data_IF_515162229066
#
_entry.id   IF_515162229066
#
_cell.length_a   1.000
_cell.length_b   1.000
_cell.length_c   1.000
_cell.angle_alpha   90.00
_cell.angle_beta   90.00
_cell.angle_gamma   90.00
#
_symmetry.space_group_name_H-M   'P 1'
#
loop_
_entity.id
_entity.type
_entity.pdbx_description
1 polymer ?
#
# COMPACT_ATOMS: atom_id res chain seq x y z
N UNK A 1 -12.86 -0.19 -5.32
CA UNK A 1 -13.33 0.72 -3.71
C UNK A 1 -14.73 0.05 -3.62
N UNK A 2 -15.81 0.24 -4.81
CA UNK A 2 -16.92 -0.23 -4.54
C UNK A 2 -17.08 -1.87 -4.05
N UNK A 3 -15.99 -2.71 -4.37
CA UNK A 3 -16.21 -4.20 -3.74
C UNK A 3 -16.20 -4.24 -2.35
N UNK A 4 -15.09 -3.30 -1.30
CA UNK A 4 -14.77 -3.17 -0.12
C UNK A 4 -15.63 -2.71 0.29
N UNK A 5 -16.75 -1.41 0.09
CA UNK A 5 -17.92 -1.16 0.47
C UNK A 5 -19.01 -1.91 0.27
N UNK A 6 -19.34 -2.57 -0.27
CA UNK A 6 -21.06 -2.90 -0.82
C UNK A 6 -21.02 -4.49 -1.25
N UNK A 7 -19.82 -5.05 -1.04
CA UNK A 7 -20.27 -6.93 -0.92
C UNK A 7 -19.76 -6.96 0.43
N UNK A 8 -20.48 -8.02 1.28
CA UNK A 8 -20.37 -8.52 2.63
C UNK A 8 -18.85 -9.18 2.30
N UNK A 9 -17.84 -9.16 3.32
CA UNK A 9 -16.09 -9.35 3.41
C UNK A 9 -16.32 -10.45 4.44
N UNK A 10 -16.07 -11.69 4.05
CA UNK A 10 -15.66 -13.09 4.92
C UNK A 10 -14.30 -12.62 5.72
N UNK A 11 -14.91 -12.68 7.02
CA UNK A 11 -13.78 -12.88 8.25
C UNK A 11 -12.16 -13.22 8.13
N UNK A 12 -12.52 -14.34 6.89
CA UNK A 12 -11.21 -15.49 6.68
C UNK A 12 -10.56 -14.30 6.07
N UNK A 13 -10.80 -13.58 5.25
CA UNK A 13 -10.28 -13.00 3.60
C UNK A 13 -9.09 -11.89 5.06
N UNK A 14 -9.63 -11.06 5.96
CA UNK A 14 -8.90 -10.78 6.53
C UNK A 14 -7.72 -11.37 7.60
N UNK A 15 -8.27 -12.24 7.77
CA UNK A 15 -7.43 -13.31 8.71
C UNK A 15 -6.10 -13.20 7.70
N UNK A 16 -5.94 -13.80 6.76
CA UNK A 16 -5.40 -14.76 5.68
C UNK A 16 -4.42 -13.48 5.15
N UNK A 17 -5.25 -11.61 5.20
CA UNK A 17 -4.23 -10.74 4.73
C UNK A 17 -3.16 -10.42 5.72
N UNK A 18 -3.43 -10.78 7.05
CA UNK A 18 -2.78 -10.14 8.35
C UNK A 18 -1.22 -11.44 8.35
N UNK A 19 -2.42 -12.58 8.22
CA UNK A 19 -1.05 -13.49 8.46
C UNK A 19 0.51 -13.43 7.50
N UNK A 20 -0.43 -13.06 5.84
CA UNK A 20 0.27 -12.74 5.08
C UNK A 20 1.64 -11.38 5.00
N UNK A 21 0.71 -10.44 6.11
CA UNK A 21 1.67 -9.25 6.26
C UNK A 21 2.89 -9.60 7.48
N UNK A 22 2.39 -10.48 8.25
CA UNK A 22 3.07 -10.69 9.27
C UNK A 22 4.26 -12.08 9.20
N UNK A 23 4.11 -12.89 8.14
CA UNK A 23 5.14 -13.55 7.71
C UNK A 23 5.34 -12.91 6.60
N UNK A 24 5.25 -11.67 5.65
CA UNK A 24 6.45 -11.02 5.03
C UNK A 24 7.12 -10.28 6.05
N UNK A 25 6.94 -10.08 6.87
CA UNK A 25 7.40 -8.85 8.36
C UNK A 25 8.98 -9.58 8.90
N UNK A 26 8.42 -11.40 9.41
CA UNK A 26 9.18 -12.39 9.80
C UNK A 26 10.34 -13.14 8.98
N UNK A 27 10.14 -12.93 7.43
CA UNK A 27 10.98 -13.71 6.90
C UNK A 27 12.30 -13.27 6.75
N UNK A 28 13.25 -14.28 6.65
CA UNK A 28 14.87 -14.34 7.17
C UNK A 28 15.99 -13.47 5.85
N UNK A 29 16.23 -12.26 5.91
CA UNK A 29 16.62 -12.22 4.83
C UNK A 29 18.21 -12.15 4.64
N UNK A 30 18.79 -11.58 4.09
CA UNK A 30 20.60 -12.28 4.08
C UNK A 30 21.45 -11.15 5.33
N UNK A 31 22.48 -11.46 6.21
CA UNK A 31 22.75 -10.70 6.84
C UNK A 31 23.11 -9.77 6.76
N UNK A 32 23.43 -9.16 5.26
CA UNK A 32 24.15 -7.56 4.99
C UNK A 32 22.60 -6.88 4.62
N UNK A 33 21.49 -7.66 4.62
CA UNK A 33 20.75 -7.11 3.97
C UNK A 33 19.89 -6.38 5.60
N UNK A 34 19.76 -7.50 6.62
CA UNK A 34 19.37 -7.23 7.24
C UNK A 34 20.07 -5.94 8.21
N UNK A 35 21.35 -6.28 8.05
CA UNK A 35 21.94 -4.95 8.56
C UNK A 35 21.71 -3.63 7.98
N UNK A 36 21.68 -3.63 6.64
CA UNK A 36 21.42 -2.35 5.91
C UNK A 36 19.53 -1.89 6.29
N UNK A 37 18.58 -3.17 6.34
CA UNK A 37 17.34 -2.33 6.70
C UNK A 37 17.13 -2.33 8.39
N UNK A 38 18.06 -2.54 9.03
CA UNK A 38 18.10 -2.36 10.51
C UNK A 38 19.22 -0.77 10.63
N UNK A 39 19.87 -0.55 9.73
CA UNK A 39 20.47 0.82 9.99
C UNK A 39 19.58 1.83 9.15
N UNK A 40 18.72 1.95 8.57
CA UNK A 40 17.97 2.89 7.88
C UNK A 40 16.42 2.67 8.54
N UNK A 41 16.18 1.63 9.57
CA UNK A 41 14.80 2.13 10.14
C UNK A 41 15.24 2.45 11.38
N UNK A 42 16.38 2.53 12.47
CA UNK A 42 17.02 2.94 13.37
C UNK A 42 17.11 4.67 13.00
N UNK A 43 17.54 5.26 11.74
CA UNK A 43 17.41 6.45 11.17
C UNK A 43 15.93 6.81 11.12
N UNK A 44 15.15 6.31 11.38
CA UNK A 44 13.99 6.48 11.35
C UNK A 44 12.98 6.45 12.44
N UNK A 45 14.17 6.43 13.64
CA UNK A 45 13.37 5.99 14.59
C UNK A 45 12.56 4.56 14.63
N UNK A 46 12.64 3.57 14.05
CA UNK A 46 11.99 2.55 13.88
C UNK A 46 13.23 1.25 14.51
N UNK A 47 12.63 1.45 15.56
CA UNK A 47 13.06 0.70 16.61
C UNK A 47 12.89 -1.22 16.47
N UNK A 48 13.13 -1.98 16.94
CA UNK A 48 12.67 -3.37 17.14
C UNK A 48 11.42 -3.21 18.20
N UNK A 49 11.05 -2.86 19.39
CA UNK A 49 9.61 -2.14 19.59
C UNK A 49 9.13 -1.53 19.08
N UNK A 50 9.09 -0.68 18.02
CA UNK A 50 8.46 -0.30 16.97
C UNK A 50 7.79 -1.44 16.14
N UNK A 51 8.43 -2.42 15.84
CA UNK A 51 7.99 -3.40 15.00
C UNK A 51 7.21 -4.47 16.23
N UNK A 52 7.78 -4.77 17.10
CA UNK A 52 6.46 -5.20 17.96
C UNK A 52 4.87 -4.43 18.18
N UNK A 53 5.24 -3.19 18.19
CA UNK A 53 4.11 -2.72 18.05
C UNK A 53 3.16 -2.20 17.11
N UNK A 54 4.19 -2.54 15.72
CA UNK A 54 3.44 -2.65 14.95
C UNK A 54 2.33 -4.26 14.23
N UNK A 55 2.91 -4.89 14.93
CA UNK A 55 2.76 -6.23 14.66
C UNK A 55 1.52 -6.47 15.50
N UNK A 56 1.45 -6.18 16.71
CA UNK A 56 0.15 -6.09 17.58
C UNK A 56 -0.76 -5.24 17.01
N UNK A 57 -0.59 -3.99 16.58
CA UNK A 57 -1.51 -3.38 16.20
C UNK A 57 -2.13 -4.05 14.91
N UNK A 58 -1.31 -4.32 14.07
CA UNK A 58 -2.03 -5.25 12.50
C UNK A 58 -2.82 -6.15 13.18
N UNK A 59 -2.43 -7.38 13.96
CA UNK A 59 -3.27 -8.71 14.80
C UNK A 59 -4.97 -7.49 15.20
N UNK A 60 -5.44 -6.58 15.56
CA UNK A 60 -6.07 -6.17 16.12
C UNK A 60 -6.92 -5.27 15.13
N UNK A 61 -6.75 -5.05 13.20
CA UNK A 61 -7.29 -4.58 12.57
C UNK A 61 -8.90 -5.35 12.19
N UNK A 62 -9.51 -4.29 11.94
CA UNK A 62 -10.98 -4.91 11.57
C UNK A 62 -11.01 -4.54 10.22
N UNK A 63 -12.78 -4.73 9.67
CA UNK A 63 -12.99 -4.48 8.40
C UNK A 63 -13.22 -3.13 8.65
N UNK A 64 -14.15 -2.45 9.75
CA UNK A 64 -14.50 -1.44 9.93
C UNK A 64 -13.28 -0.07 9.59
N UNK A 65 -11.75 -0.40 10.11
CA UNK A 65 -10.92 0.20 9.67
C UNK A 65 -10.17 -0.43 8.40
N UNK A 66 -10.32 -0.80 7.59
CA UNK A 66 -9.97 -1.29 6.08
C UNK A 66 -11.51 -0.16 5.55
N UNK A 67 -12.34 -0.16 5.90
CA UNK A 67 -13.50 0.90 5.33
C UNK A 67 -13.39 2.14 5.23
N UNK A 68 -12.90 2.33 7.10
CA UNK A 68 -12.82 3.50 7.26
C UNK A 68 -11.14 4.46 6.30
N UNK A 69 -10.08 3.68 5.76
CA UNK A 69 -8.86 4.06 5.50
C UNK A 69 -9.12 3.66 4.00
N UNK A 70 -9.56 3.35 3.68
CA UNK A 70 -10.18 3.07 2.29
C UNK A 70 -10.90 4.56 1.63
N UNK A 71 -12.04 4.62 2.76
CA UNK A 71 -12.84 6.51 2.70
C UNK A 71 -11.67 7.37 2.47
N UNK A 72 -10.85 7.27 3.60
CA UNK A 72 -10.12 8.88 3.82
C UNK A 72 -8.93 8.72 2.84
N UNK A 73 -8.35 7.78 2.53
CA UNK A 73 -7.16 7.70 1.38
C UNK A 73 -6.59 7.31 0.01
N UNK A 74 -8.37 6.98 -0.50
CA UNK A 74 -9.02 6.26 -1.72
C UNK A 74 -9.79 6.81 -2.32
N UNK A 75 -11.34 6.94 -1.66
CA UNK A 75 -12.64 7.72 -2.01
C UNK A 75 -12.67 9.20 -1.69
N UNK A 76 -12.31 9.66 -0.95
CA UNK A 76 -12.31 11.18 -0.56
C UNK A 76 -11.37 12.04 -0.66
N UNK A 77 -10.40 11.38 -1.65
CA UNK A 77 -9.10 11.70 -2.45
C UNK A 77 -9.16 12.29 -3.77
N UNK A 78 -8.51 13.19 -4.33
CA UNK A 78 -8.49 13.74 -6.12
C UNK A 78 -7.50 12.67 -6.41
N UNK A 79 -7.89 12.03 -7.16
CA UNK A 79 -7.16 10.87 -7.82
C UNK A 79 -5.94 11.57 -9.01
N UNK A 80 -5.05 11.25 -8.72
CA UNK A 80 -4.04 11.87 -9.75
C UNK A 80 -3.54 10.46 -10.93
N UNK A 81 -3.92 10.58 -11.61
CA UNK A 81 -4.00 9.60 -13.12
C UNK A 81 -2.28 10.16 -13.91
N UNK A 82 -1.83 9.06 -14.34
CA UNK A 82 -0.33 9.20 -15.52
C UNK A 82 -0.33 7.48 -15.65
N UNK A 83 0.17 8.22 -17.25
CA UNK A 83 0.15 6.53 -17.85
C UNK A 83 1.46 6.72 -19.04
N UNK A 84 2.22 5.71 -19.29
CA UNK A 84 2.98 5.66 -20.14
C UNK A 84 2.33 5.11 -21.51
N UNK A 85 2.18 5.74 -22.44
CA UNK A 85 1.92 5.66 -23.98
C UNK A 85 2.41 5.78 -25.14
N UNK A 86 2.50 4.90 -26.29
CA UNK A 86 3.48 5.28 -27.56
C UNK A 86 2.80 6.88 -27.97
N UNK A 87 3.90 7.00 -28.73
CA UNK A 87 3.44 8.19 -29.39
C UNK A 87 2.18 8.78 -30.41
N UNK A 88 2.06 7.60 -30.85
CA UNK A 88 0.77 7.52 -31.80
C UNK A 88 -0.46 7.41 -31.02
N UNK A 89 -0.20 7.53 -29.70
CA UNK A 89 -1.80 7.66 -29.25
C UNK A 89 -1.93 9.30 -28.22
N UNK A 90 -1.07 10.47 -28.66
CA UNK A 90 -1.02 11.30 -28.10
C UNK A 90 -2.34 12.18 -28.22
N UNK A 91 -3.32 11.92 -29.23
CA UNK A 91 -4.16 12.91 -29.77
C UNK A 91 -5.53 12.45 -28.77
N UNK A 92 -5.70 11.08 -28.43
CA UNK A 92 -6.32 10.27 -27.71
C UNK A 92 -6.41 10.71 -26.27
N UNK A 93 -5.04 10.58 -25.85
CA UNK A 93 -4.54 11.40 -24.64
C UNK A 93 -4.75 12.60 -23.82
N UNK A 94 -4.77 13.46 -25.25
CA UNK A 94 -5.12 14.73 -24.94
C UNK A 94 -6.80 14.85 -25.20
N UNK A 95 -7.30 14.38 -25.53
CA UNK A 95 -9.09 14.21 -25.50
C UNK A 95 -9.29 14.00 -24.21
N UNK A 96 -8.83 12.79 -23.67
CA UNK A 96 -8.53 12.00 -22.32
C UNK A 96 -8.17 13.28 -21.08
N UNK A 97 -7.79 14.65 -21.55
CA UNK A 97 -7.30 15.47 -20.48
C UNK A 97 -5.95 15.12 -20.03
N UNK A 98 -4.86 14.45 -20.18
CA UNK A 98 -3.95 14.38 -19.77
C UNK A 98 -3.26 15.52 -20.25
N UNK A 99 -2.21 15.67 -19.66
CA UNK A 99 -0.96 16.57 -20.17
C UNK A 99 -0.18 15.74 -20.24
N UNK A 100 0.36 15.93 -21.69
CA UNK A 100 1.42 15.19 -22.60
C UNK A 100 3.37 15.72 -22.29
N UNK A 101 3.76 14.75 -21.46
CA UNK A 101 5.04 15.14 -20.81
C UNK A 101 6.14 14.33 -22.29
N UNK A 102 6.62 14.66 -22.74
CA UNK A 102 8.10 13.84 -23.70
C UNK A 102 9.35 13.67 -23.22
N UNK A 103 10.06 12.63 -23.12
CA UNK A 103 11.37 12.68 -22.61
C UNK A 103 12.32 12.76 -23.50
N UNK A 104 12.82 13.76 -23.99
CA UNK A 104 14.06 13.72 -25.17
C UNK A 104 14.98 12.99 -24.94
#
# INVERSE_FOLDING_TARGET
MQWLLNTEQQPHQLEEAILGLVASMDKPGSPAGEAITACYALLHARTPTFRRTLRERLLHVTLEDLQRVARQYLIEQTPVKAVVAPFAKRDELQQLGFTIKQVN
#
